data_IF_954754402493
#
_entry.id   IF_954754402493
#
_cell.length_a   1.000
_cell.length_b   1.000
_cell.length_c   1.000
_cell.angle_alpha   90.00
_cell.angle_beta   90.00
_cell.angle_gamma   90.00
#
_symmetry.space_group_name_H-M   'P 1'
#
loop_
_entity.id
_entity.type
_entity.pdbx_description
1 polymer ?
#
# COMPACT_ATOMS: atom_id res chain seq x y z
N UNK A 1 -15.56 1.00 1.93
CA UNK A 1 -14.46 0.36 2.10
C UNK A 1 -13.98 1.71 3.52
N UNK A 2 -13.04 0.75 4.46
CA UNK A 2 -12.41 2.35 5.60
C UNK A 2 -11.34 2.53 4.86
N UNK A 3 -11.11 3.70 4.52
CA UNK A 3 -9.45 4.26 3.58
C UNK A 3 -9.03 4.08 4.80
N UNK A 4 -9.06 4.81 5.60
CA UNK A 4 -8.19 4.48 7.50
C UNK A 4 -7.76 3.54 7.36
N UNK A 5 -8.31 2.28 7.47
CA UNK A 5 -7.66 1.04 8.04
C UNK A 5 -7.09 0.82 6.70
N UNK A 6 -7.14 1.22 5.95
CA UNK A 6 -6.14 0.60 4.03
C UNK A 6 -5.03 1.39 4.27
N UNK A 7 -5.48 2.71 4.88
CA UNK A 7 -3.86 3.31 4.97
C UNK A 7 -3.19 2.97 6.27
N UNK A 8 -3.58 2.91 6.96
CA UNK A 8 -3.04 1.46 8.15
C UNK A 8 -2.08 0.81 7.61
N UNK A 9 -2.88 -0.26 6.66
CA UNK A 9 -2.24 -1.52 6.53
C UNK A 9 -1.38 -1.43 5.30
N UNK A 10 -1.57 -0.38 4.36
CA UNK A 10 -0.18 0.22 3.33
C UNK A 10 0.98 0.26 4.08
N UNK A 11 1.17 1.11 5.31
CA UNK A 11 2.01 1.12 5.74
C UNK A 11 2.34 0.32 6.74
N UNK A 12 2.09 -0.94 7.25
CA UNK A 12 2.34 -2.02 7.18
C UNK A 12 3.10 -2.65 6.51
N UNK A 13 2.74 -2.52 5.81
CA UNK A 13 3.02 -3.70 4.18
C UNK A 13 4.53 -3.07 3.72
N UNK A 14 4.63 -1.61 3.84
CA UNK A 14 5.53 -0.86 2.83
C UNK A 14 7.09 -1.00 3.99
N UNK A 15 6.57 -0.88 5.35
CA UNK A 15 7.52 -1.50 6.18
C UNK A 15 7.83 -2.46 6.38
N UNK A 16 7.46 -3.66 5.86
CA UNK A 16 7.79 -4.94 6.19
C UNK A 16 8.18 -5.64 5.01
N UNK A 17 8.24 -5.15 4.15
CA UNK A 17 8.68 -5.20 2.55
C UNK A 17 9.76 -6.51 2.42
N UNK A 18 9.44 -7.23 1.48
CA UNK A 18 10.17 -8.74 2.00
C UNK A 18 11.97 -8.32 1.58
N UNK A 19 12.96 -8.97 2.37
CA UNK A 19 13.99 -8.74 2.07
C UNK A 19 14.62 -9.10 0.48
N UNK A 20 14.17 -9.40 -0.13
CA UNK A 20 14.60 -9.49 -1.67
C UNK A 20 14.83 -8.30 -2.86
N UNK A 21 13.61 -7.13 -2.15
CA UNK A 21 13.93 -5.72 -2.71
C UNK A 21 15.23 -5.08 -2.00
N UNK A 22 15.27 -4.25 -3.10
CA UNK A 22 17.07 -3.64 -2.40
C UNK A 22 16.62 -2.56 -0.90
N UNK A 23 17.46 -2.33 -0.30
CA UNK A 23 16.79 -1.23 0.98
C UNK A 23 17.38 0.22 0.17
N UNK A 24 16.74 1.27 0.44
CA UNK A 24 17.51 2.47 0.02
C UNK A 24 17.30 3.51 1.28
N UNK A 25 18.36 4.51 1.67
CA UNK A 25 17.99 5.37 2.68
C UNK A 25 17.94 6.21 1.91
N UNK A 26 17.26 7.52 2.98
CA UNK A 26 16.57 8.98 2.22
C UNK A 26 17.70 9.44 1.01
N UNK A 27 18.71 8.78 1.44
CA UNK A 27 20.02 9.78 0.20
C UNK A 27 20.14 8.99 -0.86
N UNK A 28 19.89 7.96 -0.93
CA UNK A 28 19.69 6.97 -2.00
C UNK A 28 17.85 6.62 -2.50
N UNK A 29 17.51 6.72 -2.27
CA UNK A 29 16.27 6.26 -2.73
C UNK A 29 15.50 7.16 -3.51
N UNK A 30 15.13 6.36 -4.85
CA UNK A 30 14.63 7.01 -5.81
C UNK A 30 13.20 7.50 -5.69
N UNK A 31 12.38 7.64 -4.95
CA UNK A 31 11.35 8.38 -4.48
C UNK A 31 11.15 9.59 -3.84
N UNK A 32 10.25 10.38 -4.59
CA UNK A 32 10.38 11.86 -4.07
C UNK A 32 9.06 12.76 -3.98
N UNK A 33 8.15 12.61 -2.87
CA UNK A 33 6.82 13.08 -3.25
C UNK A 33 6.32 14.62 -2.76
N UNK A 34 7.63 15.46 -2.93
CA UNK A 34 7.34 16.98 -2.51
C UNK A 34 6.40 17.59 -3.67
N UNK A 35 5.61 18.15 -3.29
CA UNK A 35 5.10 18.94 -4.07
C UNK A 35 5.09 20.39 -3.70
N UNK A 36 5.69 21.70 -4.66
CA UNK A 36 5.83 22.95 -4.62
C UNK A 36 4.93 23.77 -4.34
N UNK A 37 4.86 24.94 -4.03
CA UNK A 37 3.77 26.15 -4.06
C UNK A 37 3.34 26.20 -5.67
N UNK A 38 3.94 26.70 -6.90
CA UNK A 38 4.00 26.35 -7.83
C UNK A 38 2.84 25.01 -8.42
N UNK A 39 3.71 24.09 -7.98
CA UNK A 39 2.37 22.96 -8.49
C UNK A 39 1.32 22.89 -7.81
N UNK A 40 0.82 23.47 -6.70
CA UNK A 40 -0.52 23.35 -6.26
C UNK A 40 -1.56 24.34 -6.32
N UNK A 41 -0.82 25.48 -7.38
CA UNK A 41 -1.26 27.30 -8.10
C UNK A 41 -1.73 25.96 -9.21
N UNK A 42 -0.20 25.37 -10.38
CA UNK A 42 -0.72 25.19 -11.70
C UNK A 42 -2.10 24.15 -11.68
N UNK A 43 -1.84 23.10 -10.60
CA UNK A 43 -3.04 22.08 -10.50
C UNK A 43 -4.43 22.34 -9.29
N UNK A 44 -4.51 23.13 -8.90
CA UNK A 44 -5.70 24.33 -8.07
C UNK A 44 -5.76 24.08 -6.91
N UNK A 45 -5.08 22.75 -6.59
CA UNK A 45 -5.42 22.04 -5.28
C UNK A 45 -4.55 21.37 -5.18
N UNK A 46 -3.65 20.88 -3.36
CA UNK A 46 -2.62 20.06 -2.63
C UNK A 46 -3.18 18.88 -3.11
N UNK A 47 -4.17 18.29 -3.21
CA UNK A 47 -4.88 17.06 -3.30
C UNK A 47 -4.55 16.57 -5.04
N UNK A 48 -4.61 17.43 -5.95
CA UNK A 48 -4.48 17.35 -7.92
C UNK A 48 -2.89 17.50 -7.40
N UNK A 49 -2.62 18.51 -6.90
CA UNK A 49 -0.58 18.09 -7.11
C UNK A 49 -0.24 16.98 -6.72
N UNK A 50 -0.70 16.62 -5.13
CA UNK A 50 -0.47 15.30 -5.19
C UNK A 50 -0.40 14.02 -5.93
N UNK A 51 -1.88 14.19 -6.26
CA UNK A 51 -2.31 12.87 -7.48
C UNK A 51 -1.39 13.19 -8.99
N UNK A 52 -1.35 14.15 -8.71
CA UNK A 52 -0.02 13.86 -10.11
C UNK A 52 1.30 13.69 -9.76
N UNK A 53 1.74 14.03 -8.68
CA UNK A 53 3.31 13.86 -7.99
C UNK A 53 3.12 11.72 -8.21
N UNK A 54 2.37 11.17 -7.50
CA UNK A 54 1.80 9.92 -7.43
C UNK A 54 2.23 9.12 -9.23
N UNK A 55 1.62 10.45 -10.13
CA UNK A 55 1.36 9.66 -11.79
C UNK A 55 2.83 9.70 -11.99
N UNK A 56 3.52 10.97 -11.61
CA UNK A 56 5.34 10.95 -11.86
C UNK A 56 6.21 10.10 -11.50
N UNK A 57 6.27 9.89 -10.28
CA UNK A 57 7.07 8.99 -9.73
C UNK A 57 6.47 7.44 -9.95
N UNK A 58 5.00 6.94 -9.73
CA UNK A 58 4.78 5.78 -10.01
C UNK A 58 4.78 5.05 -11.40
N UNK A 59 4.31 6.37 -12.53
CA UNK A 59 3.90 5.90 -13.62
C UNK A 59 2.38 6.23 -13.90
N UNK A 60 1.60 6.43 -14.88
CA UNK A 60 0.00 6.60 -15.23
C UNK A 60 -0.75 5.00 -14.54
N UNK A 61 -1.15 5.19 -13.50
CA UNK A 61 -2.22 4.08 -13.05
C UNK A 61 -2.98 3.22 -14.03
N UNK A 62 -3.08 4.13 -15.47
CA UNK A 62 -4.44 3.47 -16.57
C UNK A 62 -3.31 2.92 -17.38
N UNK A 63 -2.00 2.90 -17.15
CA UNK A 63 -0.91 2.32 -18.57
C UNK A 63 -0.52 1.00 -17.68
N UNK A 64 -0.84 1.14 -16.15
CA UNK A 64 -0.15 -0.34 -15.23
C UNK A 64 -1.40 -1.01 -15.15
N UNK A 65 -2.90 -0.75 -15.80
CA UNK A 65 -3.74 -1.72 -14.92
C UNK A 65 -3.57 -1.79 -13.15
N UNK A 66 -3.79 -0.29 -12.79
CA UNK A 66 -3.63 -0.42 -11.21
C UNK A 66 -2.48 -1.02 -10.61
N UNK A 67 -1.32 -1.92 -11.64
CA UNK A 67 -0.25 -2.42 -10.72
C UNK A 67 0.77 -0.90 -10.33
N UNK A 68 1.27 -0.60 -9.31
CA UNK A 68 2.71 -0.18 -9.17
C UNK A 68 3.52 -0.77 -8.84
N UNK A 69 4.79 0.13 -9.49
CA UNK A 69 6.64 -0.47 -9.40
C UNK A 69 7.01 -0.51 -8.17
N UNK A 70 6.74 -1.34 -7.16
CA UNK A 70 7.94 -1.15 -5.97
C UNK A 70 9.12 -1.64 -6.20
N UNK A 71 9.83 -0.90 -6.13
CA UNK A 71 11.23 -0.96 -6.62
C UNK A 71 12.67 -1.37 -5.75
N UNK A 72 11.89 -0.73 -4.36
CA UNK A 72 12.97 -0.33 -3.21
C UNK A 72 11.87 -0.52 -2.23
N UNK A 73 12.84 -1.42 -0.81
CA UNK A 73 11.96 -0.31 0.47
C UNK A 73 12.64 0.35 1.20
N UNK A 74 12.13 0.70 2.65
CA UNK A 74 12.91 1.70 3.24
C UNK A 74 12.31 2.74 3.57
N UNK A 75 12.76 3.86 4.11
CA UNK A 75 11.98 5.29 4.34
C UNK A 75 11.51 5.95 2.97
N UNK A 76 12.13 5.69 1.82
CA UNK A 76 11.56 6.47 0.94
C UNK A 76 10.07 6.34 0.27
N UNK A 77 10.17 4.71 0.07
CA UNK A 77 8.51 4.42 -0.31
C UNK A 77 7.51 4.42 1.26
N UNK A 78 7.85 3.96 1.91
CA UNK A 78 7.27 4.53 3.00
C UNK A 78 7.25 5.90 3.31
N UNK A 79 7.24 6.83 2.79
CA UNK A 79 7.19 8.56 2.84
C UNK A 79 5.74 8.84 1.89
N UNK A 80 5.24 7.82 1.11
CA UNK A 80 4.26 7.80 0.35
C UNK A 80 2.94 7.79 0.92
N UNK A 81 2.81 7.11 2.53
CA UNK A 81 1.77 7.05 3.38
C UNK A 81 1.37 8.21 4.23
N UNK A 82 2.53 9.32 4.13
CA UNK A 82 2.53 10.61 4.92
C UNK A 82 1.83 11.34 3.98
N UNK A 83 2.29 11.39 2.76
CA UNK A 83 1.68 12.22 1.68
C UNK A 83 0.16 11.96 1.84
N UNK A 84 -0.16 10.39 1.26
CA UNK A 84 -1.43 10.22 1.30
C UNK A 84 -2.75 10.56 2.60
N UNK A 85 -2.10 10.74 3.52
CA UNK A 85 -2.65 11.15 4.86
C UNK A 85 -2.73 12.15 4.89
N UNK A 86 -2.52 13.61 4.42
CA UNK A 86 -2.52 14.43 4.11
C UNK A 86 -3.63 14.77 3.10
N UNK A 87 -4.29 14.18 2.79
CA UNK A 87 -5.24 14.51 0.99
C UNK A 87 -6.51 13.97 1.81
N UNK A 88 -8.01 14.53 1.54
CA UNK A 88 -8.90 13.65 2.04
C UNK A 88 -8.98 12.49 1.92
N UNK A 89 -9.50 11.74 2.37
CA UNK A 89 -9.55 10.36 2.63
C UNK A 89 -10.88 9.55 2.01
N UNK A 90 -12.02 10.84 1.31
CA UNK A 90 -13.15 10.65 0.33
C UNK A 90 -12.73 10.80 -0.72
N UNK A 91 -11.28 11.45 -1.25
CA UNK A 91 -11.09 11.57 -2.55
C UNK A 91 -10.78 10.30 -3.03
N UNK A 92 -11.45 10.15 -4.02
CA UNK A 92 -11.75 8.69 -5.19
C UNK A 92 -10.13 7.95 -5.96
N UNK A 93 -9.45 9.55 -6.25
CA UNK A 93 -8.22 9.18 -6.80
C UNK A 93 -7.35 8.68 -5.31
N UNK A 94 -7.70 9.02 -4.47
CA UNK A 94 -6.67 8.62 -3.48
C UNK A 94 -6.55 7.50 -2.52
N UNK A 95 -8.30 7.57 -2.74
CA UNK A 95 -8.78 5.79 -2.29
C UNK A 95 -7.71 5.03 -2.86
N UNK A 96 -7.81 5.14 -4.89
CA UNK A 96 -7.74 4.41 -5.54
C UNK A 96 -6.37 4.10 -5.50
N UNK A 97 -5.22 5.05 -5.18
CA UNK A 97 -3.77 5.31 -4.83
C UNK A 97 -3.23 4.05 -3.70
N UNK A 98 -4.20 4.21 -2.76
CA UNK A 98 -3.69 3.57 -1.45
C UNK A 98 -3.91 1.74 -1.68
N UNK A 99 -5.22 1.75 -2.79
CA UNK A 99 -6.09 0.35 -3.06
C UNK A 99 -4.57 -0.58 -3.54
N UNK A 100 -4.34 -0.02 -4.82
CA UNK A 100 -3.14 0.20 -5.71
C UNK A 100 -1.62 -0.33 -5.20
N UNK A 101 -1.68 0.70 -4.21
CA UNK A 101 -0.35 0.55 -3.18
C UNK A 101 -0.30 -0.41 -2.83
N UNK A 102 -1.25 -1.17 -2.16
CA UNK A 102 -1.51 -2.38 -1.26
C UNK A 102 -1.83 -3.56 -1.88
N UNK A 103 -2.38 -3.42 -2.72
CA UNK A 103 -2.55 -4.79 -4.33
C UNK A 103 -0.74 -5.29 -3.93
N UNK A 104 -0.31 -4.15 -5.25
CA UNK A 104 1.44 -4.09 -4.77
C UNK A 104 2.24 -4.41 -4.30
N UNK A 105 1.68 -3.95 -2.90
CA UNK A 105 2.89 -4.69 -2.00
C UNK A 105 3.07 -5.75 -1.38
N UNK A 106 1.34 -6.46 -1.70
CA UNK A 106 1.19 -7.82 -1.32
C UNK A 106 1.57 -8.91 -2.36
N UNK A 107 1.55 -8.53 -3.53
CA UNK A 107 2.18 -8.84 -4.90
C UNK A 107 3.83 -8.60 -4.73
N UNK A 108 4.42 -8.37 -3.92
CA UNK A 108 6.00 -8.58 -3.56
C UNK A 108 5.95 -9.35 -2.41
N UNK A 109 5.06 -9.47 -1.64
CA UNK A 109 5.14 -11.10 -0.50
C UNK A 109 5.23 -12.01 -1.72
N UNK A 110 3.84 -12.28 -2.80
CA UNK A 110 3.23 -13.30 -3.41
C UNK A 110 4.91 -13.57 -4.28
N UNK A 111 5.91 -12.76 -5.13
CA UNK A 111 6.66 -12.75 -5.92
C UNK A 111 7.88 -13.01 -4.90
N UNK A 112 8.23 -13.12 -3.86
CA UNK A 112 9.18 -13.09 -3.04
C UNK A 112 9.33 -14.84 -2.60
N UNK A 113 7.95 -15.53 -2.87
CA UNK A 113 8.11 -17.17 -2.18
C UNK A 113 7.84 -16.60 -0.36
N UNK A 114 7.89 -15.38 0.21
CA UNK A 114 6.95 -15.36 0.63
C UNK A 114 5.60 -14.73 1.39
N UNK A 115 4.91 -16.24 1.61
CA UNK A 115 3.10 -15.96 2.02
C UNK A 115 3.08 -15.13 3.34
N UNK A 116 2.82 -14.05 2.95
CA UNK A 116 2.63 -12.51 4.22
C UNK A 116 1.38 -12.76 4.98
N UNK A 117 2.06 -12.91 6.01
CA UNK A 117 0.94 -12.80 7.49
C UNK A 117 1.03 -11.67 7.53
N UNK A 118 0.00 -10.87 7.52
CA UNK A 118 -0.59 -9.41 8.19
C UNK A 118 -1.09 -9.73 9.19
N UNK A 119 -0.87 -9.65 10.47
CA UNK A 119 -1.16 -9.71 11.51
C UNK A 119 -2.12 -8.04 12.03
N UNK A 120 -3.04 -7.27 11.26
CA UNK A 120 -3.63 -6.39 12.22
C UNK A 120 -4.37 -5.95 12.80
N UNK A 121 -3.53 -5.86 14.32
CA UNK A 121 -3.12 -5.66 15.52
C UNK A 121 -4.68 -4.82 16.09
N UNK A 122 -5.65 -5.41 15.76
CA UNK A 122 -7.09 -4.38 16.16
C UNK A 122 -6.79 -4.65 17.78
N UNK A 123 -6.89 -3.35 18.33
CA UNK A 123 -6.65 -3.33 19.64
C UNK A 123 -7.75 -3.63 20.85
N UNK A 124 -8.45 -4.37 20.02
CA UNK A 124 -9.99 -5.44 21.04
C UNK A 124 -10.60 -6.09 20.43
N UNK A 125 -9.65 -6.76 19.01
CA UNK A 125 -9.93 -8.01 18.77
C UNK A 125 -9.04 -8.63 17.50
N UNK A 126 -8.21 -9.64 17.86
CA UNK A 126 -7.11 -10.02 16.91
C UNK A 126 -7.49 -10.39 15.67
N UNK A 127 -7.93 -9.67 14.70
CA UNK A 127 -8.57 -10.54 13.18
C UNK A 127 -7.11 -11.18 12.55
N UNK A 128 -7.48 -12.20 11.90
CA UNK A 128 -6.43 -13.12 11.57
C UNK A 128 -6.75 -13.29 10.16
N UNK A 129 -6.58 -12.12 9.28
CA UNK A 129 -6.48 -12.34 7.96
C UNK A 129 -5.30 -13.14 6.93
N UNK A 130 -5.55 -14.34 7.22
CA UNK A 130 -4.37 -15.15 6.52
C UNK A 130 -4.88 -15.38 5.04
N UNK A 131 -4.02 -14.81 3.83
CA UNK A 131 -3.98 -14.78 2.59
C UNK A 131 -2.83 -16.18 2.15
N UNK A 132 -3.53 -17.12 1.25
CA UNK A 132 -2.75 -17.74 0.45
C UNK A 132 -3.24 -17.75 -0.99
N UNK A 133 -2.32 -17.72 -1.73
CA UNK A 133 -1.57 -17.60 -2.75
C UNK A 133 -2.03 -19.05 -3.57
N UNK A 134 -3.70 -19.41 -4.40
CA UNK A 134 -3.58 -20.24 -5.14
C UNK A 134 -2.74 -20.04 -6.38
N UNK A 135 -0.97 -20.66 -6.10
CA UNK A 135 -0.33 -20.85 -7.58
C UNK A 135 -0.31 -22.64 -7.53
N UNK A 136 -1.17 -23.03 -7.32
CA UNK A 136 -1.81 -24.86 -8.35
C UNK A 136 -2.64 -25.40 -7.10
N UNK A 137 -3.93 -25.16 -8.08
CA UNK A 137 -5.05 -26.71 -7.91
C UNK A 137 -5.55 -26.34 -6.78
N UNK A 138 -7.08 -26.09 -6.86
CA UNK A 138 -8.61 -26.69 -5.99
C UNK A 138 -8.71 -26.58 -4.59
N UNK A 139 -9.65 -25.83 -4.46
CA UNK A 139 -10.79 -25.93 -3.02
C UNK A 139 -10.54 -24.89 -1.90
N UNK A 140 -11.57 -24.58 -1.52
CA UNK A 140 -12.09 -24.13 -0.18
C UNK A 140 -11.83 -23.52 0.83
N UNK A 141 -12.36 -22.05 1.02
CA UNK A 141 -12.26 -21.87 2.13
C UNK A 141 -13.07 -22.36 3.23
N UNK A 142 -12.32 -22.68 4.42
CA UNK A 142 -12.73 -22.91 5.40
C UNK A 142 -12.90 -22.08 6.63
N UNK A 143 -14.16 -21.94 7.21
CA UNK A 143 -14.25 -21.01 8.81
C UNK A 143 -13.87 -21.73 10.20
N UNK A 144 -13.03 -21.72 10.68
CA UNK A 144 -13.21 -21.94 11.79
C UNK A 144 -14.21 -21.17 12.80
N UNK A 145 -14.80 -21.47 12.98
CA UNK A 145 -16.04 -20.83 14.55
C UNK A 145 -14.95 -21.37 15.53
N UNK A 146 -14.27 -20.54 16.50
CA UNK A 146 -14.20 -20.93 17.99
C UNK A 146 -15.65 -21.36 18.74
N UNK A 147 -15.77 -22.43 19.29
CA UNK A 147 -16.98 -22.91 19.99
C UNK A 147 -16.58 -22.42 21.47
N UNK A 148 -17.25 -21.22 22.20
CA UNK A 148 -17.00 -20.86 23.65
C UNK A 148 -17.57 -22.19 24.57
N UNK A 149 -16.46 -22.90 25.17
CA UNK A 149 -17.21 -23.88 26.09
C UNK A 149 -17.67 -23.22 27.63
N UNK A 150 -19.07 -23.37 27.35
CA UNK A 150 -19.59 -23.09 28.97
C UNK A 150 -19.68 -24.30 29.82
#
# INVERSE_FOLDING_TARGET
>A
MDTKKQLARLQHLLENLPNSIPFHDLKSTHYSFSVSGEEIEDYGDETSAINRRLEIVFGSRHNTGGIVPIVERGPGICAVVSVLAKCPLSDGRICLWIENLCSSAENRYTESGKEGRIYLLDSNHGIELTWRSTVAEHTSISYKQEEEVI
#
